data_IF_629119665752
#
_entry.id   IF_629119665752
#
_cell.length_a   1.000
_cell.length_b   1.000
_cell.length_c   1.000
_cell.angle_alpha   90.00
_cell.angle_beta   90.00
_cell.angle_gamma   90.00
#
_symmetry.space_group_name_H-M   'P 1'
#
loop_
_entity.id
_entity.type
_entity.pdbx_description
1 polymer ?
#
# COMPACT_ATOMS: atom_id res chain seq x y z
N UNK A 1 21.85 -3.96 -7.43
CA UNK A 1 20.03 -4.04 -7.67
C UNK A 1 19.59 -3.41 -8.92
N UNK A 2 18.68 -4.34 -9.48
CA UNK A 2 18.02 -3.23 -10.44
C UNK A 2 16.73 -3.67 -10.49
N UNK A 3 15.84 -1.79 -10.54
CA UNK A 3 14.69 -1.38 -10.43
C UNK A 3 14.03 -1.63 -11.37
N UNK A 4 13.37 -2.36 -11.99
CA UNK A 4 12.22 -2.02 -12.93
C UNK A 4 10.89 -1.82 -13.03
N UNK A 5 10.86 -0.23 -14.39
CA UNK A 5 9.44 0.63 -13.98
C UNK A 5 9.09 0.57 -15.63
N UNK A 6 7.85 0.17 -15.43
CA UNK A 6 7.19 -0.53 -16.44
C UNK A 6 6.69 1.02 -17.59
N UNK A 7 6.46 2.44 -16.41
CA UNK A 7 5.81 3.42 -17.19
C UNK A 7 7.88 4.09 -17.80
N UNK A 8 7.04 4.95 -18.66
CA UNK A 8 8.79 6.10 -19.21
C UNK A 8 9.21 7.16 -18.07
N UNK A 9 8.78 6.74 -16.87
CA UNK A 9 9.40 7.74 -15.84
C UNK A 9 9.00 6.98 -14.46
N UNK A 10 9.79 7.52 -13.80
CA UNK A 10 9.33 7.07 -12.28
C UNK A 10 8.78 7.80 -11.64
N UNK A 11 7.79 7.75 -10.44
CA UNK A 11 7.17 8.14 -9.22
C UNK A 11 6.07 8.94 -9.57
N UNK A 12 5.10 8.19 -10.99
CA UNK A 12 3.53 8.78 -11.50
C UNK A 12 2.94 8.71 -10.54
N UNK A 13 2.69 7.49 -9.57
CA UNK A 13 2.08 7.41 -8.67
C UNK A 13 1.88 8.96 -7.58
N UNK A 14 3.31 8.83 -7.52
CA UNK A 14 4.03 10.18 -6.13
C UNK A 14 3.41 11.04 -6.63
N UNK A 15 3.90 11.55 -8.19
CA UNK A 15 3.50 13.35 -8.31
C UNK A 15 2.12 13.47 -8.47
N UNK A 16 1.12 12.42 -8.37
CA UNK A 16 -0.39 13.24 -8.68
C UNK A 16 -0.83 12.94 -6.75
N UNK A 17 -0.16 12.58 -5.35
CA UNK A 17 -0.29 12.10 -4.72
C UNK A 17 -0.60 13.93 -3.87
N UNK A 18 -1.32 14.04 -2.89
CA UNK A 18 -1.68 14.87 -2.33
C UNK A 18 -1.68 16.24 -3.24
N UNK A 19 -2.44 15.80 -4.07
CA UNK A 19 -2.81 17.31 -4.68
C UNK A 19 -1.81 17.38 -5.92
N UNK A 20 -0.80 16.47 -6.12
CA UNK A 20 0.58 17.42 -6.76
C UNK A 20 1.50 17.40 -5.13
N UNK A 21 1.29 17.63 -4.23
CA UNK A 21 2.04 17.90 -3.10
C UNK A 21 2.95 16.88 -2.72
N UNK A 22 2.59 15.78 -2.73
CA UNK A 22 2.92 14.29 -2.16
C UNK A 22 2.95 14.14 -0.59
N UNK A 23 1.82 14.24 0.45
CA UNK A 23 2.29 13.84 1.32
C UNK A 23 2.99 12.70 2.18
N UNK A 24 4.32 13.05 2.66
CA UNK A 24 5.22 12.04 2.92
C UNK A 24 4.86 11.24 3.96
N UNK A 25 4.42 12.11 5.10
CA UNK A 25 4.46 10.83 6.47
C UNK A 25 3.40 12.01 7.29
N UNK A 26 3.15 11.53 8.52
CA UNK A 26 2.15 12.27 9.85
C UNK A 26 3.46 12.05 10.77
N UNK A 27 3.62 13.30 10.78
CA UNK A 27 5.09 13.54 12.37
C UNK A 27 4.46 13.39 13.73
N UNK A 28 3.76 12.27 14.12
CA UNK A 28 3.66 11.87 15.06
C UNK A 28 4.49 10.48 15.77
N UNK A 29 3.97 9.86 16.81
CA UNK A 29 4.34 8.78 17.64
C UNK A 29 3.94 7.82 16.95
N UNK A 30 4.41 6.62 16.88
CA UNK A 30 4.57 5.47 16.24
C UNK A 30 2.87 4.73 17.02
N UNK A 31 2.78 5.07 17.98
CA UNK A 31 1.49 4.18 18.89
C UNK A 31 0.33 5.35 17.90
N UNK A 32 0.56 6.63 17.78
CA UNK A 32 -0.56 7.10 17.42
C UNK A 32 -0.90 6.65 15.71
N UNK A 33 0.12 6.39 14.96
CA UNK A 33 0.31 5.81 13.48
C UNK A 33 -0.71 4.61 13.83
N UNK A 34 -0.22 3.32 14.87
CA UNK A 34 -1.02 2.27 14.77
C UNK A 34 -2.44 2.43 15.31
N UNK A 35 -2.68 3.46 15.84
CA UNK A 35 -4.30 3.68 16.47
C UNK A 35 -4.99 3.86 15.18
N UNK A 36 -4.18 4.82 14.44
CA UNK A 36 -4.91 5.45 12.73
C UNK A 36 -5.16 4.00 12.01
N UNK A 37 -4.56 2.89 11.84
CA UNK A 37 -4.80 1.27 11.43
C UNK A 37 -5.92 0.83 11.80
N UNK A 38 -6.97 0.89 11.13
CA UNK A 38 -8.47 0.48 11.39
C UNK A 38 -8.08 -0.96 11.32
N UNK A 39 -7.81 -1.33 10.63
CA UNK A 39 -7.96 -3.50 10.30
C UNK A 39 -6.18 -3.76 10.32
N UNK A 40 -5.95 -4.86 10.87
CA UNK A 40 -4.64 -5.45 11.44
C UNK A 40 -3.63 -5.16 11.69
N UNK A 41 -3.63 -3.37 12.79
CA UNK A 41 -2.94 -2.66 13.05
C UNK A 41 -1.70 -3.97 13.44
N UNK A 42 -1.78 -4.85 13.91
CA UNK A 42 -0.53 -5.45 14.80
C UNK A 42 0.45 -6.55 13.24
N UNK A 43 0.06 -6.19 12.70
CA UNK A 43 0.86 -6.21 10.78
C UNK A 43 1.88 -5.24 10.73
N UNK A 44 1.26 -4.32 11.05
CA UNK A 44 2.53 -2.98 11.10
C UNK A 44 3.27 -2.70 12.09
N UNK A 45 3.50 -3.77 13.35
CA UNK A 45 4.11 -3.13 14.36
C UNK A 45 5.56 -2.93 13.62
N UNK A 46 6.62 -4.06 13.44
CA UNK A 46 7.79 -4.39 12.23
C UNK A 46 7.95 -3.58 11.71
N UNK A 47 7.24 -2.88 10.69
CA UNK A 47 7.12 -1.64 10.07
C UNK A 47 7.17 -0.47 10.56
N UNK A 48 6.57 -0.14 11.64
CA UNK A 48 6.90 1.11 11.83
C UNK A 48 8.08 1.27 12.99
N UNK A 49 7.79 0.47 13.95
CA UNK A 49 8.74 0.33 14.85
C UNK A 49 10.56 0.20 14.22
N UNK A 50 10.44 -0.09 12.82
CA UNK A 50 11.87 -0.28 12.01
C UNK A 50 11.99 0.72 11.33
N UNK A 51 10.70 1.74 10.93
CA UNK A 51 11.03 2.85 10.16
C UNK A 51 9.90 3.79 10.65
N UNK A 52 10.30 4.85 11.21
CA UNK A 52 9.54 5.49 12.37
C UNK A 52 9.16 6.93 11.26
N UNK A 53 7.82 8.15 11.29
CA UNK A 53 7.69 8.99 10.68
C UNK A 53 8.76 9.85 11.24
N UNK A 54 9.91 9.92 11.42
CA UNK A 54 10.86 10.73 11.84
C UNK A 54 12.10 10.07 10.99
N UNK A 55 12.71 9.08 10.86
CA UNK A 55 13.43 8.36 10.15
C UNK A 55 12.97 8.64 8.40
N UNK A 56 11.78 8.70 8.21
CA UNK A 56 11.39 8.89 6.52
C UNK A 56 11.68 10.88 6.59
N UNK A 57 11.04 11.93 7.93
CA UNK A 57 11.54 12.94 7.33
C UNK A 57 13.23 13.31 7.34
N UNK A 58 13.97 12.44 8.11
CA UNK A 58 15.51 12.39 8.19
C UNK A 58 15.60 12.11 7.35
N UNK A 59 15.60 11.12 6.53
CA UNK A 59 15.74 10.25 4.83
C UNK A 59 15.67 11.45 3.70
N UNK A 60 14.52 12.13 3.83
CA UNK A 60 13.91 13.42 2.69
C UNK A 60 15.15 14.58 3.13
N UNK A 61 15.50 14.99 4.28
CA UNK A 61 16.10 15.90 4.95
C UNK A 61 17.43 15.51 4.16
N UNK A 62 18.07 14.24 4.32
CA UNK A 62 19.57 13.93 4.32
C UNK A 62 19.82 13.61 2.69
N UNK A 63 18.63 13.58 1.96
CA UNK A 63 18.40 13.52 0.21
C UNK A 63 18.78 15.00 -0.43
N UNK A 64 18.57 16.35 0.85
CA UNK A 64 18.85 17.22 -0.38
C UNK A 64 17.40 17.73 0.20
N UNK A 65 16.22 17.09 0.12
CA UNK A 65 15.33 17.76 0.30
C UNK A 65 14.28 17.99 1.45
N UNK A 66 14.51 19.55 1.62
CA UNK A 66 13.86 20.03 2.80
C UNK A 66 11.81 19.94 3.30
N UNK A 67 11.54 19.58 4.28
CA UNK A 67 10.40 18.75 4.78
C UNK A 67 9.70 20.28 5.77
N UNK A 68 8.62 20.43 5.84
CA UNK A 68 7.55 20.96 6.30
C UNK A 68 6.37 20.19 7.07
N UNK A 69 6.22 20.53 8.65
CA UNK A 69 4.84 20.17 9.51
C UNK A 69 4.01 21.14 8.79
N UNK A 70 2.59 20.74 8.64
CA UNK A 70 1.37 21.30 8.78
C UNK A 70 0.55 20.53 9.43
N UNK A 71 -0.40 21.39 9.74
CA UNK A 71 -1.80 21.12 11.14
C UNK A 71 -2.31 19.70 10.08
N UNK A 72 -2.51 18.92 11.46
CA UNK A 72 -2.74 17.64 11.59
C UNK A 72 -1.10 17.02 11.30
N UNK A 73 0.08 17.25 11.59
CA UNK A 73 0.94 16.91 11.67
C UNK A 73 1.81 16.33 10.13
N UNK A 74 0.62 16.74 9.18
CA UNK A 74 0.88 16.17 7.88
C UNK A 74 2.28 16.68 7.18
N UNK A 75 3.27 16.04 6.47
CA UNK A 75 4.81 16.29 6.34
C UNK A 75 4.57 16.28 4.71
N UNK A 76 5.11 17.37 4.52
CA UNK A 76 5.35 18.43 2.65
C UNK A 76 6.93 18.67 2.71
N UNK A 77 6.66 18.18 1.22
CA UNK A 77 8.38 18.99 0.92
C UNK A 77 8.27 20.55 0.77
N UNK A 78 9.02 21.04 1.51
CA UNK A 78 8.95 22.71 1.59
C UNK A 78 8.48 23.58 0.27
N UNK A 79 8.68 22.73 -0.59
CA UNK A 79 8.51 23.63 -1.89
C UNK A 79 7.05 23.07 -2.56
N UNK A 80 6.07 22.32 -1.52
CA UNK A 80 5.26 21.83 -2.19
C UNK A 80 4.62 21.35 -3.90
N UNK A 81 5.69 20.76 -4.07
CA UNK A 81 6.39 19.73 -5.47
C UNK A 81 6.37 18.53 -5.30
N UNK A 82 5.09 18.16 -5.72
CA UNK A 82 5.66 16.37 -5.44
C UNK A 82 7.07 15.86 -6.47
N UNK A 83 7.38 16.65 -7.38
CA UNK A 83 8.80 16.34 -8.52
C UNK A 83 9.56 16.42 -7.25
N UNK A 84 9.94 17.18 -6.34
CA UNK A 84 10.77 16.91 -5.66
C UNK A 84 11.21 16.03 -4.92
N UNK A 85 10.04 15.05 -4.48
CA UNK A 85 10.37 14.16 -3.43
C UNK A 85 11.14 13.13 -5.00
N UNK A 86 10.32 12.76 -6.07
CA UNK A 86 11.02 12.22 -7.60
C UNK A 86 12.20 12.24 -7.50
N UNK A 87 12.67 13.77 -7.58
CA UNK A 87 14.02 13.90 -7.65
C UNK A 87 14.85 13.21 -6.26
N UNK A 88 14.73 13.47 -5.07
CA UNK A 88 15.38 12.81 -4.19
C UNK A 88 15.33 11.79 -3.87
N UNK A 89 14.74 10.88 -4.15
CA UNK A 89 14.00 9.26 -4.77
C UNK A 89 15.10 8.78 -5.63
N UNK A 90 14.88 9.44 -6.98
CA UNK A 90 15.84 9.39 -8.07
C UNK A 90 17.66 9.11 -7.75
N UNK A 91 17.86 10.31 -7.27
CA UNK A 91 18.99 10.96 -6.38
C UNK A 91 19.78 9.73 -5.21
N UNK A 92 19.46 9.22 -4.55
CA UNK A 92 19.36 7.82 -3.78
C UNK A 92 19.38 6.99 -4.61
N UNK A 93 18.87 6.34 -5.62
CA UNK A 93 18.91 5.33 -6.19
C UNK A 93 20.37 5.34 -7.38
N UNK A 94 20.89 6.73 -7.84
CA UNK A 94 21.43 6.92 -8.34
C UNK A 94 22.91 6.82 -7.83
N UNK A 95 22.68 7.38 -6.31
CA UNK A 95 24.15 7.58 -5.12
C UNK A 95 24.08 5.91 -4.77
N UNK A 96 23.21 5.34 -4.80
CA UNK A 96 23.29 3.48 -4.68
C UNK A 96 23.49 3.15 -5.79
N UNK A 97 24.23 3.22 -6.80
CA UNK A 97 24.16 2.51 -8.30
C UNK A 97 23.42 1.63 -8.53
N UNK A 98 21.98 2.28 -8.04
CA UNK A 98 21.42 0.97 -8.56
C UNK A 98 20.82 1.12 -10.30
N UNK A 99 20.64 0.01 -11.32
CA UNK A 99 20.24 0.04 -12.22
C UNK A 99 19.23 0.73 -12.46
N UNK A 100 18.39 1.42 -13.36
CA UNK A 100 16.78 1.89 -13.39
C UNK A 100 16.63 1.36 -15.04
N UNK A 101 15.54 0.39 -15.03
CA UNK A 101 15.13 0.63 -16.44
C UNK A 101 13.66 0.94 -16.26
N UNK A 102 13.59 1.88 -17.33
CA UNK A 102 11.97 2.21 -18.00
C UNK A 102 11.88 1.35 -18.85
N UNK A 103 10.16 1.58 -18.84
CA UNK A 103 9.26 0.80 -19.65
C UNK A 103 9.42 -0.86 -19.88
N UNK A 104 9.97 -1.21 -18.60
CA UNK A 104 9.95 -2.68 -18.27
C UNK A 104 9.45 -3.36 -17.45
N UNK A 105 8.06 -3.45 -18.21
CA UNK A 105 6.68 -4.40 -17.85
C UNK A 105 6.97 -5.97 -17.38
N UNK A 106 6.92 -6.43 -15.85
CA UNK A 106 7.26 -7.73 -15.57
C UNK A 106 6.11 -8.20 -16.08
N UNK A 107 6.20 -9.33 -16.43
CA UNK A 107 5.19 -10.43 -17.13
C UNK A 107 4.88 -11.41 -16.36
N UNK A 108 5.85 -12.05 -15.75
CA UNK A 108 5.65 -13.00 -14.57
C UNK A 108 7.25 -13.21 -13.85
N UNK A 109 6.84 -13.54 -12.87
CA UNK A 109 8.23 -13.94 -12.08
C UNK A 109 8.38 -15.52 -12.52
N UNK A 110 9.97 -15.46 -12.72
CA UNK A 110 10.74 -17.04 -12.48
C UNK A 110 10.93 -17.65 -11.55
N UNK A 111 9.97 -19.01 -11.64
CA UNK A 111 9.68 -19.88 -10.14
C UNK A 111 10.59 -21.54 -10.53
N UNK A 112 11.33 -22.20 -9.83
CA UNK A 112 12.15 -23.20 -10.20
C UNK A 112 11.55 -23.75 -8.69
N UNK A 113 11.50 -25.35 -9.08
CA UNK A 113 11.05 -26.26 -8.04
C UNK A 113 11.66 -27.05 -7.53
N UNK A 114 12.16 -26.33 -5.99
CA UNK A 114 13.21 -26.64 -5.37
C UNK A 114 13.30 -28.62 -5.68
N UNK A 115 13.58 -29.40 -5.73
CA UNK A 115 14.05 -30.69 -5.74
C UNK A 115 14.70 -31.32 -4.82
N UNK A 116 13.86 -31.81 -3.94
CA UNK A 116 14.73 -32.57 -2.53
C UNK A 116 14.26 -32.09 -1.25
N UNK A 117 13.63 -30.89 -1.22
CA UNK A 117 13.26 -30.30 0.55
C UNK A 117 12.68 -31.13 0.99
N UNK A 118 13.09 -32.38 1.40
CA UNK A 118 12.33 -33.27 2.88
C UNK A 118 13.01 -31.88 3.60
N UNK A 119 11.73 -31.17 4.08
CA UNK A 119 11.33 -30.39 5.78
C UNK A 119 11.59 -31.65 6.71
N UNK A 120 12.97 -31.44 6.75
CA UNK A 120 13.75 -31.55 8.18
C UNK A 120 12.64 -30.88 9.17
N UNK A 121 11.73 -31.33 9.99
CA UNK A 121 11.33 -31.06 10.68
C UNK A 121 11.82 -31.29 12.03
N UNK A 122 12.80 -31.05 12.73
CA UNK A 122 13.89 -31.04 14.13
C UNK A 122 12.79 -30.76 15.20
N UNK A 123 11.49 -31.09 15.01
CA UNK A 123 11.10 -30.56 16.43
C UNK A 123 11.37 -31.55 17.09
N UNK A 124 11.93 -31.23 18.96
CA UNK A 124 12.33 -31.88 20.08
C UNK A 124 11.47 -32.50 20.54
N UNK A 125 11.23 -33.72 20.56
CA UNK A 125 10.36 -34.44 21.49
C UNK A 125 10.00 -33.85 22.78
N UNK A 126 8.80 -33.52 22.93
CA UNK A 126 7.82 -32.74 24.22
C UNK A 126 6.62 -34.06 24.22
N UNK A 127 6.22 -34.80 24.84
CA UNK A 127 5.42 -36.00 24.68
C UNK A 127 4.02 -35.35 25.77
N UNK A 128 2.89 -35.48 25.13
CA UNK A 128 1.80 -35.31 25.68
C UNK A 128 0.82 -33.83 25.11
N UNK A 129 0.00 -34.24 24.27
CA UNK A 129 -0.92 -33.44 23.37
C UNK A 129 -2.13 -34.68 22.86
N UNK A 130 -3.40 -34.92 22.77
CA UNK A 130 -4.11 -36.15 22.18
C UNK A 130 -4.44 -35.83 21.12
N UNK A 131 -4.28 -36.26 20.06
CA UNK A 131 -4.52 -36.35 18.51
C UNK A 131 -6.05 -36.28 18.50
N UNK A 132 -6.04 -35.08 17.86
CA UNK A 132 -7.44 -34.97 16.97
C UNK A 132 -7.66 -35.03 15.56
N UNK A 133 -8.03 -36.38 15.20
CA UNK A 133 -8.71 -36.55 13.84
C UNK A 133 -9.25 -35.38 13.06
N UNK A 134 -8.38 -35.31 12.13
CA UNK A 134 -8.93 -34.08 11.56
C UNK A 134 -8.22 -34.73 9.76
N UNK A 135 -8.36 -35.41 8.70
CA UNK A 135 -8.81 -35.45 7.51
C UNK A 135 -8.06 -34.92 6.72
N UNK A 136 -7.23 -34.13 6.49
CA UNK A 136 -7.13 -33.31 5.00
C UNK A 136 -6.01 -33.04 4.89
N UNK A 137 -5.27 -34.09 3.92
CA UNK A 137 -4.34 -34.00 3.11
C UNK A 137 -4.42 -33.10 2.10
N UNK A 138 -3.57 -31.55 2.60
CA UNK A 138 -3.59 -30.64 1.39
C UNK A 138 -1.88 -31.46 0.67
N UNK A 139 -2.37 -31.64 -0.46
CA UNK A 139 -1.41 -31.50 -1.49
C UNK A 139 -0.16 -30.64 -1.12
N UNK A 140 0.49 -30.63 -0.26
CA UNK A 140 1.66 -28.95 -0.12
C UNK A 140 2.05 -29.21 -2.00
N UNK A 141 2.05 -27.75 -1.90
CA UNK A 141 2.58 -27.57 -3.04
C UNK A 141 4.16 -27.65 -3.17
N UNK A 142 4.49 -28.14 -3.86
CA UNK A 142 6.05 -28.37 -3.95
C UNK A 142 6.80 -27.15 -3.55
N UNK A 143 7.84 -26.60 -2.57
CA UNK A 143 8.50 -25.37 -2.56
C UNK A 143 9.37 -24.64 -4.06
N UNK A 144 9.21 -24.03 -4.21
CA UNK A 144 9.64 -23.01 -5.16
C UNK A 144 10.57 -21.74 -4.92
N UNK A 145 11.72 -21.60 -5.57
CA UNK A 145 11.96 -20.76 -5.72
C UNK A 145 12.04 -19.60 -6.67
N UNK A 146 12.27 -18.40 -6.44
CA UNK A 146 11.93 -17.01 -7.41
C UNK A 146 13.79 -17.09 -7.59
N UNK A 147 13.74 -16.69 -9.23
CA UNK A 147 15.01 -16.86 -9.72
C UNK A 147 15.25 -15.69 -10.32
N UNK A 148 14.48 -15.24 -10.91
CA UNK A 148 14.21 -14.08 -11.92
C UNK A 148 13.11 -13.23 -11.91
N UNK A 149 13.04 -12.64 -13.35
CA UNK A 149 11.63 -12.14 -14.08
C UNK A 149 11.67 -12.05 -15.63
N UNK A 150 10.47 -12.42 -16.04
CA UNK A 150 9.96 -12.31 -17.43
C UNK A 150 9.83 -10.95 -17.72
N UNK A 151 9.71 -10.01 -18.58
CA UNK A 151 9.58 -9.07 -19.09
C UNK A 151 8.45 -9.51 -20.03
N UNK A 152 7.53 -8.14 -20.48
CA UNK A 152 6.63 -8.56 -21.50
C UNK A 152 7.62 -8.92 -23.11
N UNK A 153 8.14 -8.48 -23.53
CA UNK A 153 9.27 -8.87 -24.84
C UNK A 153 9.83 -9.95 -24.07
N UNK A 154 9.75 -10.87 -23.55
CA UNK A 154 10.26 -12.21 -23.22
C UNK A 154 11.74 -12.22 -22.84
N UNK A 155 12.03 -11.13 -22.38
CA UNK A 155 13.86 -10.70 -21.70
C UNK A 155 13.61 -11.46 -20.29
N UNK A 156 14.16 -12.44 -19.87
CA UNK A 156 14.37 -12.97 -19.02
C UNK A 156 15.36 -12.13 -18.06
N UNK A 157 15.39 -11.46 -16.84
CA UNK A 157 16.38 -11.26 -15.80
C UNK A 157 16.49 -12.21 -14.61
N UNK A 158 17.15 -12.53 -14.49
CA UNK A 158 18.16 -13.32 -13.38
C UNK A 158 18.05 -12.43 -12.28
N UNK A 159 17.71 -13.03 -11.01
CA UNK A 159 17.84 -12.66 -9.84
C UNK A 159 17.69 -13.37 -8.63
N UNK A 160 18.72 -13.08 -7.48
CA UNK A 160 18.56 -14.47 -6.28
C UNK A 160 16.97 -13.72 -5.28
N UNK A 161 16.70 -12.40 -5.79
CA UNK A 161 15.84 -12.05 -4.56
C UNK A 161 14.81 -11.05 -5.62
N UNK A 162 13.33 -10.93 -5.46
CA UNK A 162 12.08 -10.48 -6.36
C UNK A 162 11.72 -9.42 -5.13
N UNK A 163 12.05 -7.82 -4.86
CA UNK A 163 10.46 -7.12 -4.19
C UNK A 163 9.84 -6.46 -5.10
N UNK A 164 8.52 -7.35 -4.97
CA UNK A 164 7.29 -6.74 -5.26
C UNK A 164 7.04 -5.71 -5.18
N UNK A 165 7.25 -4.46 -5.52
CA UNK A 165 6.73 -3.08 -5.31
C UNK A 165 5.81 -2.98 -6.52
N UNK A 166 4.78 -2.96 -7.24
CA UNK A 166 4.16 -2.48 -7.75
C UNK A 166 2.66 -1.85 -7.67
N UNK A 167 2.57 -1.17 -6.36
CA UNK A 167 1.59 -0.64 -6.22
C UNK A 167 -0.09 -1.12 -5.97
N UNK A 168 -0.90 -1.27 -5.47
CA UNK A 168 -2.30 -1.66 -5.63
C UNK A 168 -3.03 -1.53 -7.44
N UNK A 169 -4.72 -0.96 -6.94
CA UNK A 169 -5.04 -1.48 -8.05
C UNK A 169 -6.14 0.25 -8.15
N UNK A 170 -5.27 1.54 -7.33
CA UNK A 170 -5.93 2.70 -7.28
C UNK A 170 -5.09 3.27 -8.42
N UNK A 171 -5.72 4.24 -9.06
CA UNK A 171 -5.34 5.37 -10.33
C UNK A 171 -4.37 3.99 -11.37
N UNK A 172 -4.82 3.34 -11.73
CA UNK A 172 -4.57 2.62 -12.78
C UNK A 172 -3.60 3.47 -14.01
N UNK A 173 -3.82 4.04 -14.69
CA UNK A 173 -2.99 5.46 -15.47
C UNK A 173 -1.76 5.48 -15.06
N UNK A 174 -1.34 5.57 -13.66
CA UNK A 174 -0.41 5.68 -13.08
C UNK A 174 1.12 4.11 -13.42
N UNK A 175 0.29 2.93 -13.86
CA UNK A 175 0.90 1.85 -13.60
C UNK A 175 0.38 0.71 -12.38
N UNK A 176 -0.42 1.24 -11.39
CA UNK A 176 -1.08 0.47 -10.53
C UNK A 176 -2.13 -0.20 -11.12
N UNK A 177 -1.37 -1.35 -11.41
CA UNK A 177 -3.04 -2.31 -12.31
C UNK A 177 -3.45 -3.30 -11.58
N UNK A 178 -2.79 -3.63 -10.18
CA UNK A 178 -2.85 -5.14 -9.42
C UNK A 178 -1.31 -6.09 -9.80
N UNK A 179 -0.92 -5.69 -10.46
CA UNK A 179 0.69 -6.77 -10.86
C UNK A 179 1.09 -7.81 -9.82
N UNK A 180 0.88 -6.99 -8.48
CA UNK A 180 1.82 -7.72 -7.48
C UNK A 180 0.43 -8.66 -6.61
N UNK A 181 -0.59 -8.14 -7.26
CA UNK A 181 -1.77 -9.92 -6.40
C UNK A 181 -1.52 -10.54 -7.51
N UNK A 182 -1.43 -10.45 -8.48
CA UNK A 182 -1.15 -11.14 -9.82
C UNK A 182 -0.10 -12.05 -9.70
N UNK A 183 1.15 -11.43 -9.45
CA UNK A 183 2.07 -12.17 -8.86
C UNK A 183 2.16 -13.09 -7.62
N UNK A 184 1.92 -12.14 -6.53
CA UNK A 184 1.69 -13.15 -5.30
C UNK A 184 0.91 -14.41 -5.23
N UNK A 185 -0.63 -14.48 -6.21
CA UNK A 185 -1.15 -15.89 -6.37
C UNK A 185 -0.05 -16.54 -7.37
N UNK A 186 0.19 -16.27 -7.99
CA UNK A 186 1.20 -17.12 -8.94
C UNK A 186 2.13 -17.74 -8.41
N UNK A 187 2.73 -16.87 -7.15
CA UNK A 187 3.86 -17.52 -6.21
C UNK A 187 3.59 -18.50 -5.02
N UNK A 188 1.80 -18.77 -5.02
CA UNK A 188 1.14 -19.45 -4.09
C UNK A 188 0.61 -19.25 -3.02
N UNK A 189 0.77 -17.59 -2.81
CA UNK A 189 0.31 -16.94 -2.17
C UNK A 189 -1.41 -17.35 -2.12
N UNK A 190 -2.48 -16.90 -0.51
CA UNK A 190 -3.43 -16.37 -0.58
C UNK A 190 -3.81 -14.74 -0.70
N UNK A 191 -4.52 -14.23 -1.72
CA UNK A 191 -4.95 -13.11 -2.05
C UNK A 191 -6.27 -12.70 -1.75
N UNK A 192 -6.59 -12.18 -0.98
CA UNK A 192 -7.92 -11.27 -0.24
C UNK A 192 -8.94 -10.47 -0.90
N UNK A 193 -10.07 -10.47 -1.19
CA UNK A 193 -10.85 -9.49 -1.91
C UNK A 193 -10.18 -7.81 -1.08
N UNK A 194 -10.37 -7.16 -2.68
CA UNK A 194 -9.97 -6.04 -2.65
C UNK A 194 -10.90 -5.65 -2.34
N UNK A 195 -11.46 -4.94 -1.43
CA UNK A 195 -12.51 -3.88 -1.50
C UNK A 195 -12.66 -2.15 -1.13
N UNK A 196 -13.05 -1.11 -1.39
CA UNK A 196 -12.80 0.26 -1.53
C UNK A 196 -12.60 0.80 -0.14
N UNK A 197 -11.45 1.53 -0.54
CA UNK A 197 -11.17 2.46 0.70
C UNK A 197 -10.43 4.15 0.59
N UNK A 198 -11.51 4.58 1.47
CA UNK A 198 -10.93 6.25 1.73
C UNK A 198 -11.59 6.97 0.04
N UNK A 199 -12.85 6.41 -0.38
CA UNK A 199 -13.24 6.55 -1.49
C UNK A 199 -14.55 7.35 -0.88
N UNK A 200 -15.38 7.83 -1.55
CA UNK A 200 -16.77 8.79 -1.93
C UNK A 200 -17.92 7.74 -1.94
N UNK A 201 -18.66 7.67 -0.66
CA UNK A 201 -20.14 6.95 -1.10
C UNK A 201 -20.97 7.48 -1.30
N UNK A 202 -21.90 6.65 -2.13
CA UNK A 202 -23.22 6.58 -3.04
C UNK A 202 -24.48 6.78 -2.27
N UNK A 203 -25.04 7.53 -2.45
CA UNK A 203 -26.36 7.51 -1.53
C UNK A 203 -27.65 7.09 -2.11
N UNK A 204 -28.91 6.48 -1.68
CA UNK A 204 -29.62 5.68 -2.64
C UNK A 204 -30.93 6.74 -2.80
N UNK A 205 -30.41 7.88 -1.98
CA UNK A 205 -31.65 8.67 -1.99
C UNK A 205 -30.99 9.73 -3.46
N UNK A 206 -32.05 10.15 -3.67
CA UNK A 206 -32.03 11.66 -5.18
C UNK A 206 -31.48 13.15 -4.18
N UNK A 207 -31.62 12.99 -2.91
CA UNK A 207 -31.90 14.41 -2.96
C UNK A 207 -30.14 15.15 -2.37
N UNK A 208 -29.24 14.09 -2.38
CA UNK A 208 -28.37 14.04 -2.14
C UNK A 208 -27.27 14.96 -3.50
N UNK A 209 -27.70 14.77 -4.66
CA UNK A 209 -27.40 15.27 -6.14
C UNK A 209 -28.08 16.71 -6.08
N UNK A 210 -29.02 16.85 -5.66
CA UNK A 210 -29.89 18.40 -5.48
C UNK A 210 -28.88 19.27 -4.64
N UNK A 211 -28.30 18.97 -4.29
CA UNK A 211 -27.60 19.54 -2.80
C UNK A 211 -25.44 19.64 -3.34
N UNK A 212 -25.50 18.77 -4.90
CA UNK A 212 -23.64 18.77 -5.36
C UNK A 212 -22.79 19.95 -5.33
N UNK A 213 -21.79 20.14 -4.69
CA UNK A 213 -21.32 21.25 -4.41
C UNK A 213 -21.30 21.50 -2.84
N UNK A 214 -22.10 21.70 -2.35
CA UNK A 214 -22.22 21.97 -1.00
C UNK A 214 -21.44 21.18 0.19
N UNK A 215 -20.57 22.39 0.68
CA UNK A 215 -19.37 21.43 1.78
C UNK A 215 -19.91 22.31 3.45
N UNK A 216 -20.30 21.26 4.20
CA UNK A 216 -20.48 21.24 5.29
C UNK A 216 -19.26 21.20 6.60
N UNK A 217 -19.26 22.45 7.25
CA UNK A 217 -17.81 22.56 7.82
C UNK A 217 -18.24 22.37 9.63
N UNK A 218 -17.82 22.01 10.19
CA UNK A 218 -18.00 21.52 11.67
C UNK A 218 -19.22 20.59 11.74
N UNK A 219 -19.73 19.99 11.14
CA UNK A 219 -20.31 18.47 11.12
C UNK A 219 -20.48 17.50 11.63
N UNK A 220 -20.93 16.87 12.69
CA UNK A 220 -20.79 15.50 13.18
C UNK A 220 -21.43 14.19 12.17
N UNK A 221 -21.00 13.51 11.72
CA UNK A 221 -21.24 12.79 10.59
C UNK A 221 -20.71 10.98 11.56
N UNK A 222 -21.91 10.55 11.88
CA UNK A 222 -22.68 9.00 12.55
C UNK A 222 -23.09 8.29 11.14
N UNK A 223 -22.53 6.89 11.31
CA UNK A 223 -22.73 6.27 10.28
C UNK A 223 -23.32 4.66 11.23
N UNK A 224 -24.29 3.97 10.41
CA UNK A 224 -25.04 3.28 11.63
C UNK A 224 -25.08 2.37 10.57
N UNK A 225 -25.16 0.95 11.31
CA UNK A 225 -25.90 -0.27 10.61
C UNK A 225 -27.33 -1.31 11.24
N UNK A 226 -28.24 -0.55 11.03
CA UNK A 226 -29.29 -0.74 11.98
C UNK A 226 -29.48 0.19 12.69
N UNK A 227 -29.02 -0.19 14.33
CA UNK A 227 -28.59 0.44 15.55
C UNK A 227 -27.25 0.27 15.89
N UNK A 228 -26.34 -0.53 15.40
CA UNK A 228 -24.98 -0.38 15.77
C UNK A 228 -24.15 0.66 15.11
N UNK A 229 -23.84 1.80 15.84
CA UNK A 229 -22.70 2.58 15.26
C UNK A 229 -21.33 1.99 15.15
N UNK A 230 -21.40 2.05 13.56
CA UNK A 230 -20.04 1.77 13.22
C UNK A 230 -18.56 3.18 13.36
N UNK A 231 -19.43 4.21 12.82
CA UNK A 231 -18.45 5.23 12.91
C UNK A 231 -19.48 6.42 13.47
N UNK A 232 -18.41 7.44 14.31
CA UNK A 232 -19.33 9.55 14.88
C UNK A 232 -17.78 9.94 14.69
N UNK A 233 -17.88 10.57 14.26
CA UNK A 233 -16.32 11.82 13.59
C UNK A 233 -17.27 12.85 13.26
N UNK A 234 -16.42 14.39 14.58
CA UNK A 234 -16.66 15.93 13.59
C UNK A 234 -15.40 16.50 12.57
N UNK A 235 -15.87 17.10 11.85
CA UNK A 235 -15.06 17.69 10.69
C UNK A 235 -16.56 18.00 9.76
N UNK A 236 -15.69 17.96 8.87
CA UNK A 236 -16.50 17.99 7.06
C UNK A 236 -16.27 17.02 5.91
N UNK A 237 -17.76 17.46 5.54
CA UNK A 237 -18.16 16.94 4.17
C UNK A 237 -18.96 17.13 3.21
N UNK A 238 -19.02 16.62 2.27
CA UNK A 238 -19.40 17.61 1.17
C UNK A 238 -19.98 16.61 0.55
N UNK A 239 -21.60 17.31 -0.67
CA UNK A 239 -22.27 16.63 -1.26
C UNK A 239 -21.88 16.52 -2.85
N UNK A 240 -21.94 15.49 -3.77
CA UNK A 240 -22.00 15.67 -5.10
C UNK A 240 -22.97 15.30 -6.04
N UNK A 241 -22.96 14.62 -6.79
CA UNK A 241 -23.61 14.62 -7.73
C UNK A 241 -24.15 13.05 -7.87
N UNK A 242 -23.64 12.03 -7.15
CA UNK A 242 -23.90 11.15 -6.50
C UNK A 242 -23.93 10.38 -5.29
N UNK A 243 -23.72 11.14 -4.18
CA UNK A 243 -23.61 10.85 -2.54
C UNK A 243 -23.15 11.71 -1.90
N UNK A 244 -22.38 11.32 -1.30
CA UNK A 244 -21.40 12.30 -0.71
C UNK A 244 -19.53 11.78 -0.45
N UNK A 245 -18.85 12.90 -0.12
CA UNK A 245 -17.48 12.90 0.22
C UNK A 245 -17.16 13.91 1.11
N UNK A 246 -15.98 14.15 1.10
CA UNK A 246 -14.84 14.94 1.60
C UNK A 246 -14.38 13.79 3.35
N UNK A 247 -13.67 14.63 4.44
CA UNK A 247 -12.33 13.80 4.87
C UNK A 247 -13.25 12.98 5.58
N UNK A 248 -14.24 13.44 6.34
CA UNK A 248 -15.28 12.58 6.84
C UNK A 248 -15.46 11.24 6.65
N UNK A 249 -16.11 11.04 5.16
CA UNK A 249 -16.71 10.49 4.58
C UNK A 249 -15.67 9.50 3.80
N UNK A 250 -14.55 9.72 3.60
CA UNK A 250 -13.39 8.99 3.17
C UNK A 250 -12.94 8.26 3.98
N UNK A 251 -12.26 8.77 5.60
CA UNK A 251 -12.63 8.23 6.63
C UNK A 251 -13.40 7.06 7.29
N UNK A 252 -14.54 7.32 7.02
CA UNK A 252 -15.94 6.52 7.33
C UNK A 252 -15.97 5.32 6.13
N UNK A 253 -15.57 5.59 4.85
CA UNK A 253 -15.27 4.25 4.10
C UNK A 253 -14.41 3.09 4.14
N UNK A 254 -13.60 3.40 5.46
CA UNK A 254 -12.10 2.46 5.68
C UNK A 254 -12.70 1.65 7.01
N UNK A 255 -13.97 1.87 7.34
CA UNK A 255 -14.13 1.11 8.76
C UNK A 255 -15.83 0.14 8.49
#
# INVERSE_FOLDING_TARGET
VTLLEKNEKLGKTVYITGKGRCNLTNNCEVEELLAAVCVNRKFLYSAFYGFTSQDTIDFFEQSGMHTKTERGNRVFPASDHASDVIAALSGRLKKSGVKVMLHAEVKELLMEALLGAQIACEGETGKDAPCGKGNRKQEEAPARRITGVVLQDGKRIPADAVIVATGGISYRTTGSTGDGYRFAKAAGHQVTECSPSLVPMETAEDWAARLQGLSLRNVEVTILDGKKELYREFGEMMFTHYGVTGPLILTASSV
#
